data_IF_537912098250
#
_entry.id   IF_537912098250
#
_cell.length_a   1.000
_cell.length_b   1.000
_cell.length_c   1.000
_cell.angle_alpha   90.00
_cell.angle_beta   90.00
_cell.angle_gamma   90.00
#
_symmetry.space_group_name_H-M   'P 1'
#
loop_
_entity.id
_entity.type
_entity.pdbx_description
1 polymer ?
#
# COMPACT_ATOMS: atom_id res chain seq x y z
N UNK A 1 7.09 -4.27 -16.33
CA UNK A 1 7.18 -2.48 -16.42
C UNK A 1 8.37 -2.62 -17.68
N UNK A 2 7.59 -1.96 -18.65
CA UNK A 2 7.97 -1.48 -19.92
C UNK A 2 8.61 -0.17 -20.07
N UNK A 3 8.39 0.44 -19.81
CA UNK A 3 9.56 1.57 -19.47
C UNK A 3 10.37 2.18 -18.30
N UNK A 4 11.11 2.71 -18.76
CA UNK A 4 11.33 3.78 -17.44
C UNK A 4 10.68 4.94 -17.37
N UNK A 5 9.84 5.26 -17.75
CA UNK A 5 8.75 6.16 -17.47
C UNK A 5 7.94 5.31 -16.44
N UNK A 6 7.11 4.53 -16.12
CA UNK A 6 6.61 3.96 -15.73
C UNK A 6 7.36 4.03 -14.50
N UNK A 7 8.63 3.63 -14.58
CA UNK A 7 9.42 3.45 -13.35
C UNK A 7 8.82 4.87 -12.53
N UNK A 8 9.38 6.00 -13.23
CA UNK A 8 9.86 6.92 -12.57
C UNK A 8 8.48 7.92 -11.79
N UNK A 9 7.15 7.43 -12.41
CA UNK A 9 5.93 7.76 -12.13
C UNK A 9 5.62 6.58 -11.32
N UNK A 10 5.95 5.47 -10.63
CA UNK A 10 6.07 4.90 -9.77
C UNK A 10 6.50 5.24 -8.43
N UNK A 11 8.03 5.78 -9.11
CA UNK A 11 9.07 6.56 -7.52
C UNK A 11 8.18 7.71 -7.24
N UNK A 12 7.77 8.61 -8.21
CA UNK A 12 6.98 9.75 -7.74
C UNK A 12 5.95 9.71 -7.01
N UNK A 13 4.69 8.44 -7.32
CA UNK A 13 4.16 8.31 -6.64
C UNK A 13 4.19 7.67 -5.17
N UNK A 14 5.24 6.82 -5.30
CA UNK A 14 5.70 6.34 -4.02
C UNK A 14 6.18 7.23 -2.66
N UNK A 15 6.89 8.64 -3.54
CA UNK A 15 7.68 9.65 -2.90
C UNK A 15 6.63 10.67 -2.04
N UNK A 16 4.99 10.98 -2.84
CA UNK A 16 4.28 11.31 -2.72
C UNK A 16 3.61 10.71 -1.26
N UNK A 17 3.27 9.69 -1.90
CA UNK A 17 2.91 8.91 -0.39
C UNK A 17 3.32 8.53 0.89
N UNK A 18 4.79 8.53 0.95
CA UNK A 18 5.30 8.76 2.30
C UNK A 18 5.70 10.03 2.86
N UNK A 19 5.44 10.92 2.32
CA UNK A 19 5.09 12.29 2.29
C UNK A 19 4.22 12.41 2.86
N UNK A 20 3.21 12.30 2.64
CA UNK A 20 1.88 12.39 2.92
C UNK A 20 1.30 11.39 4.46
N UNK A 21 1.74 9.96 4.04
CA UNK A 21 1.83 9.49 5.40
C UNK A 21 2.45 9.80 6.61
N UNK A 22 3.77 11.03 6.77
CA UNK A 22 4.42 11.24 7.34
C UNK A 22 3.19 12.28 8.05
N UNK A 23 2.90 13.05 7.12
CA UNK A 23 1.71 14.09 7.73
C UNK A 23 0.85 13.60 8.43
N UNK A 24 0.30 12.53 8.05
CA UNK A 24 -1.25 11.70 8.59
C UNK A 24 -0.39 11.30 9.92
N UNK A 25 1.05 10.53 10.12
CA UNK A 25 1.42 9.81 11.23
C UNK A 25 2.02 11.32 12.00
N UNK A 26 2.09 12.72 11.92
CA UNK A 26 2.16 13.71 13.33
C UNK A 26 1.03 13.64 13.25
N UNK A 27 -0.17 14.09 12.50
CA UNK A 27 -1.60 14.00 13.21
C UNK A 27 -2.22 13.12 14.30
N UNK A 28 -2.25 12.24 14.00
CA UNK A 28 -2.60 10.80 14.78
C UNK A 28 -1.39 10.91 15.80
N UNK A 29 -0.49 11.09 15.80
CA UNK A 29 0.74 11.23 17.10
C UNK A 29 0.61 12.57 18.11
N UNK A 30 -0.55 13.82 17.59
CA UNK A 30 -0.65 14.67 18.38
C UNK A 30 -2.23 14.86 18.80
N UNK A 31 -2.99 13.09 18.49
CA UNK A 31 -4.11 13.17 19.22
C UNK A 31 -5.42 13.13 17.99
N UNK A 32 -5.22 13.59 16.76
CA UNK A 32 -6.06 13.42 15.87
C UNK A 32 -6.29 12.10 15.38
N UNK A 33 -7.76 12.26 15.32
CA UNK A 33 -8.34 11.07 14.38
C UNK A 33 -8.68 10.35 12.97
N UNK A 34 -8.19 9.44 12.50
CA UNK A 34 -7.99 9.25 11.31
C UNK A 34 -9.58 9.93 10.71
N UNK A 35 -9.15 10.63 9.69
CA UNK A 35 -11.11 11.20 9.02
C UNK A 35 -10.54 11.32 7.01
N UNK A 36 -11.49 11.52 6.61
CA UNK A 36 -11.47 11.90 4.89
C UNK A 36 -10.23 12.72 4.47
N UNK A 37 -9.59 13.58 5.02
CA UNK A 37 -8.91 14.09 4.69
C UNK A 37 -7.66 13.93 4.90
N UNK A 38 -7.50 12.60 5.60
CA UNK A 38 -5.81 12.07 5.53
C UNK A 38 -5.61 10.78 4.66
N UNK A 39 -4.85 10.38 3.75
CA UNK A 39 -4.20 9.61 2.69
C UNK A 39 -4.33 8.43 2.92
N UNK A 40 -4.36 7.80 4.79
CA UNK A 40 -4.84 6.73 5.05
C UNK A 40 -6.22 6.12 4.67
N UNK A 41 -6.95 7.23 5.13
CA UNK A 41 -8.74 7.00 4.87
C UNK A 41 -9.11 6.66 3.39
N UNK A 42 -7.92 7.22 2.43
CA UNK A 42 -8.15 7.34 1.10
C UNK A 42 -7.58 5.51 0.24
N UNK A 43 -6.33 5.43 1.20
CA UNK A 43 -5.78 4.20 0.34
C UNK A 43 -5.83 2.89 1.57
N UNK A 44 -6.38 3.08 2.80
CA UNK A 44 -6.73 1.73 3.48
C UNK A 44 -7.94 1.60 3.58
N UNK A 45 -8.27 0.05 3.93
CA UNK A 45 -9.58 -0.43 4.48
C UNK A 45 -9.90 0.51 5.20
N UNK A 46 -11.23 1.30 4.92
CA UNK A 46 -11.76 1.96 5.72
C UNK A 46 -12.34 1.44 7.31
N UNK A 47 -12.98 0.09 6.91
CA UNK A 47 -13.48 -0.72 7.95
C UNK A 47 -12.84 -1.08 9.40
N UNK A 48 -11.25 -0.98 9.06
CA UNK A 48 -10.44 -1.46 9.93
C UNK A 48 -9.82 -0.24 10.50
N UNK A 49 -10.48 0.77 10.15
CA UNK A 49 -10.04 2.09 10.53
C UNK A 49 -9.25 2.02 12.44
N UNK A 50 -10.30 1.36 12.81
CA UNK A 50 -10.14 1.42 14.66
C UNK A 50 -8.56 0.89 14.89
N UNK A 51 -7.80 -0.14 13.61
CA UNK A 51 -6.59 -0.64 14.17
C UNK A 51 -5.15 0.23 13.73
N UNK A 52 -5.77 1.63 12.76
CA UNK A 52 -4.67 2.23 12.02
C UNK A 52 -3.96 3.52 13.31
N UNK A 53 -3.19 2.48 14.47
CA UNK A 53 -2.53 3.53 15.59
C UNK A 53 -1.12 3.83 15.09
N UNK A 54 -0.85 4.70 15.58
CA UNK A 54 0.66 5.33 15.36
C UNK A 54 1.87 4.01 14.87
N UNK A 55 1.58 2.69 15.83
CA UNK A 55 2.63 2.20 15.33
C UNK A 55 2.16 1.63 13.90
N UNK A 56 0.84 1.12 13.50
CA UNK A 56 0.50 0.51 12.09
C UNK A 56 0.61 1.28 11.14
N UNK A 57 0.58 2.89 11.49
CA UNK A 57 1.33 3.79 10.90
C UNK A 57 2.86 3.72 10.26
N UNK A 58 3.50 4.13 11.07
CA UNK A 58 4.93 3.37 10.82
C UNK A 58 5.19 2.37 10.42
N UNK A 59 4.53 1.41 10.55
CA UNK A 59 5.28 -0.02 9.92
C UNK A 59 4.51 0.30 8.22
N UNK A 60 3.42 0.73 8.22
CA UNK A 60 2.97 0.72 6.74
C UNK A 60 3.63 1.84 6.03
N UNK A 61 4.85 3.07 6.62
CA UNK A 61 5.41 3.52 5.64
C UNK A 61 6.40 2.95 5.22
N UNK A 62 7.31 2.28 6.61
CA UNK A 62 8.28 1.65 6.08
C UNK A 62 8.01 0.01 5.08
N UNK A 63 7.02 0.14 4.77
CA UNK A 63 6.14 -1.06 3.51
C UNK A 63 6.56 -0.01 2.14
N UNK A 64 5.89 1.14 2.01
CA UNK A 64 5.78 1.75 1.00
C UNK A 64 7.57 2.16 0.61
N UNK A 65 8.37 2.84 2.07
CA UNK A 65 9.44 2.67 1.72
C UNK A 65 10.23 1.45 0.70
N UNK A 66 10.28 -0.08 1.36
CA UNK A 66 10.93 -0.87 1.28
C UNK A 66 10.50 -1.74 -0.39
N UNK A 67 9.24 -1.22 -1.05
CA UNK A 67 8.09 -1.26 -1.94
C UNK A 67 9.26 -0.22 -3.16
N UNK A 68 9.12 1.58 -2.44
CA UNK A 68 10.37 2.50 -3.22
C UNK A 68 11.55 1.35 -3.93
N UNK A 69 12.39 1.10 -2.95
CA UNK A 69 13.94 0.58 -3.56
C UNK A 69 13.65 -0.88 -4.43
N UNK A 70 12.39 -1.48 -3.91
CA UNK A 70 12.26 -2.73 -4.61
C UNK A 70 11.88 -2.17 -5.96
N UNK A 71 11.18 -1.32 -6.13
CA UNK A 71 10.43 -0.88 -7.70
C UNK A 71 11.79 -0.21 -8.79
N UNK A 72 12.71 0.33 -7.86
CA UNK A 72 13.81 1.13 -8.56
C UNK A 72 15.01 -0.11 -8.75
N UNK A 73 14.70 -1.42 -8.23
CA UNK A 73 16.05 -2.22 -8.61
C UNK A 73 15.18 -3.54 -9.64
N UNK A 74 13.84 -2.95 -9.44
CA UNK A 74 13.03 -4.04 -9.79
C UNK A 74 13.17 -4.68 -12.07
N UNK A 75 13.62 -5.61 -11.92
CA UNK A 75 13.67 -6.52 -13.43
C UNK A 75 12.95 -6.73 -14.17
N UNK A 76 11.54 -7.14 -13.36
CA UNK A 76 10.39 -7.34 -13.78
C UNK A 76 10.13 -9.20 -14.19
N UNK A 77 11.32 -9.81 -13.58
CA UNK A 77 11.18 -11.28 -13.05
C UNK A 77 10.47 -11.80 -12.34
N UNK A 78 10.35 -10.97 -10.81
CA UNK A 78 9.82 -11.18 -9.71
C UNK A 78 8.46 -10.68 -9.46
N UNK A 79 7.83 -10.96 -8.37
CA UNK A 79 6.78 -10.60 -7.89
C UNK A 79 7.26 -9.81 -6.74
N UNK A 80 6.54 -8.33 -6.53
CA UNK A 80 7.02 -8.03 -4.78
C UNK A 80 5.79 -7.15 -4.30
N UNK A 81 5.42 -7.98 -3.76
CA UNK A 81 4.86 -7.62 -2.13
C UNK A 81 5.40 -8.72 -1.34
N UNK A 82 6.37 -8.84 -0.27
CA UNK A 82 6.74 -9.57 0.24
C UNK A 82 5.15 -10.09 1.84
N UNK A 83 4.43 -9.19 2.16
CA UNK A 83 3.09 -9.27 2.76
C UNK A 83 1.72 -8.32 2.34
N UNK A 84 0.74 -9.00 2.82
CA UNK A 84 -0.34 -8.26 2.64
C UNK A 84 -0.40 -6.80 3.29
N UNK A 85 0.52 -5.72 3.68
CA UNK A 85 0.19 -4.10 4.15
C UNK A 85 1.59 -4.41 2.76
N UNK A 86 2.11 -4.60 2.48
CA UNK A 86 2.99 -4.22 0.46
C UNK A 86 2.17 -4.72 -0.48
N UNK A 87 1.22 -5.66 -0.56
CA UNK A 87 0.54 -5.60 -1.12
C UNK A 87 -0.83 -4.35 -1.48
N UNK A 88 -1.22 -3.76 -0.35
CA UNK A 88 -2.13 -2.55 -0.26
C UNK A 88 -1.59 -1.49 -0.46
N UNK A 89 0.12 -1.57 0.42
CA UNK A 89 1.15 -0.30 -0.07
C UNK A 89 1.39 -0.22 -2.06
N UNK A 90 1.56 -1.56 -2.08
CA UNK A 90 1.75 -1.32 -3.52
C UNK A 90 0.39 -0.82 -4.36
N UNK A 91 -0.46 -1.09 -4.37
CA UNK A 91 -2.20 -0.67 -5.19
C UNK A 91 -2.01 1.00 -4.54
N UNK A 92 -1.60 1.55 -3.47
CA UNK A 92 -1.40 2.82 -3.14
C UNK A 92 -0.76 3.60 -3.88
N UNK A 93 0.71 3.59 -4.13
CA UNK A 93 1.29 3.42 -5.01
C UNK A 93 1.52 3.69 -6.67
N UNK A 94 0.53 2.74 -7.04
CA UNK A 94 0.04 2.24 -8.22
C UNK A 94 -1.01 3.59 -8.53
N UNK A 95 -1.97 3.47 -7.23
CA UNK A 95 -2.95 5.11 -7.38
C UNK A 95 -2.11 6.28 -7.58
N UNK A 96 -1.31 6.74 -6.74
CA UNK A 96 -0.53 7.84 -6.84
C UNK A 96 -0.07 7.96 -7.98
N UNK A 97 0.76 7.15 -8.38
CA UNK A 97 1.42 6.87 -9.79
C UNK A 97 0.44 7.17 -11.36
N UNK A 98 -0.95 7.04 -10.85
CA UNK A 98 -2.08 7.26 -11.97
C UNK A 98 -1.96 8.83 -11.72
N UNK A 99 -2.41 9.43 -10.27
CA UNK A 99 -2.71 10.84 -10.65
C UNK A 99 -1.56 11.80 -10.34
N UNK A 100 -0.61 10.96 -10.61
CA UNK A 100 0.60 12.11 -10.61
C UNK A 100 0.99 11.91 -12.62
N UNK A 101 0.90 10.95 -13.07
CA UNK A 101 0.82 11.19 -14.39
C UNK A 101 0.02 11.82 -14.89
N UNK A 102 -1.08 11.65 -14.70
CA UNK A 102 -2.40 12.57 -15.31
C UNK A 102 -1.96 13.89 -15.22
N UNK A 103 -1.70 14.25 -13.67
CA UNK A 103 -1.01 15.71 -13.55
C UNK A 103 0.08 16.20 -14.21
N UNK A 104 1.13 15.37 -15.15
CA UNK A 104 1.99 15.40 -15.54
C UNK A 104 1.69 15.63 -16.89
N UNK A 105 1.18 14.99 -17.46
CA UNK A 105 0.42 14.62 -18.89
C UNK A 105 -0.41 16.26 -19.37
N UNK A 106 -0.58 17.28 -18.59
CA UNK A 106 -0.94 18.74 -18.48
C UNK A 106 -0.05 19.15 -19.48
N UNK A 107 1.77 19.00 -18.90
CA UNK A 107 2.75 19.58 -19.36
C UNK A 107 3.55 18.68 -19.82
N UNK A 108 3.46 17.56 -20.12
CA UNK A 108 3.97 16.66 -21.03
C UNK A 108 3.40 15.46 -21.03
N UNK A 109 3.41 15.65 -22.61
CA UNK A 109 2.50 14.57 -23.23
C UNK A 109 3.15 12.76 -22.91
N UNK A 110 4.28 12.74 -22.98
CA UNK A 110 4.98 11.15 -22.30
C UNK A 110 4.80 10.84 -21.28
N UNK A 111 3.97 11.31 -20.12
CA UNK A 111 2.87 10.90 -19.59
C UNK A 111 1.32 10.76 -19.82
N UNK A 112 1.26 11.04 -21.05
CA UNK A 112 -0.49 10.68 -20.95
C UNK A 112 -0.75 8.95 -21.18
N UNK A 113 -1.69 8.90 -20.97
CA UNK A 113 -1.64 7.25 -21.12
C UNK A 113 -1.54 6.46 -20.23
N UNK A 114 -0.58 6.77 -19.55
CA UNK A 114 -0.45 5.36 -18.21
C UNK A 114 -1.23 4.43 -18.04
N UNK A 115 -0.56 3.33 -18.25
CA UNK A 115 -1.17 1.97 -18.24
C UNK A 115 -0.22 1.70 -17.41
N UNK A 116 -0.65 1.11 -16.27
CA UNK A 116 -0.15 0.05 -15.16
C UNK A 116 -0.12 -1.40 -14.96
N UNK A 117 -1.18 -2.00 -15.67
CA UNK A 117 -1.61 -3.28 -15.72
C UNK A 117 -1.00 -4.52 -16.00
N UNK A 118 -0.16 -4.30 -16.90
CA UNK A 118 0.86 -5.37 -17.16
C UNK A 118 1.63 -5.02 -15.85
N UNK A 119 2.29 -4.16 -15.41
CA UNK A 119 2.59 -3.65 -13.65
C UNK A 119 2.28 -4.52 -12.76
N UNK A 120 0.82 -4.03 -12.52
CA UNK A 120 0.19 -5.02 -11.68
C UNK A 120 0.24 -6.45 -11.68
N UNK A 121 -0.10 -7.23 -13.21
CA UNK A 121 -0.10 -8.42 -13.13
C UNK A 121 1.07 -9.33 -12.99
N UNK A 122 2.06 -8.42 -13.03
CA UNK A 122 3.47 -9.20 -12.67
C UNK A 122 3.81 -8.73 -11.35
N UNK A 123 4.12 -7.91 -11.10
CA UNK A 123 4.34 -7.38 -9.59
C UNK A 123 3.43 -7.91 -8.08
N UNK A 124 1.67 -8.21 -8.00
CA UNK A 124 1.51 -9.23 -7.18
C UNK A 124 1.60 -10.45 -7.64
N UNK A 125 1.50 -11.35 -6.36
CA UNK A 125 1.39 -12.65 -6.29
C UNK A 125 -0.16 -13.02 -6.75
N UNK A 126 -0.82 -12.22 -5.80
CA UNK A 126 -2.30 -12.65 -6.01
C UNK A 126 -3.45 -10.92 -5.69
N UNK A 127 -4.49 -11.23 -5.98
CA UNK A 127 -5.57 -9.84 -5.91
C UNK A 127 -6.47 -10.14 -4.31
N UNK A 128 -6.21 -11.03 -3.62
CA UNK A 128 -7.15 -11.91 -2.53
C UNK A 128 -7.33 -10.19 -1.22
N UNK A 129 -6.18 -9.43 -1.26
CA UNK A 129 -5.96 -8.44 -0.44
C UNK A 129 -7.00 -7.47 -0.83
N UNK A 130 -7.56 -7.17 -2.15
CA UNK A 130 -8.69 -6.48 -2.58
C UNK A 130 -9.84 -6.53 -1.67
N UNK A 131 -10.24 -8.32 -1.32
CA UNK A 131 -11.34 -8.49 -0.58
C UNK A 131 -11.13 -7.38 0.83
N UNK A 132 -10.02 -6.74 0.91
CA UNK A 132 -10.59 -6.13 2.09
C UNK A 132 -11.03 -4.83 1.73
N UNK A 133 -10.97 -4.25 1.02
CA UNK A 133 -11.95 -2.95 0.21
C UNK A 133 -13.54 -3.41 0.21
N UNK A 134 -14.25 -4.02 0.20
CA UNK A 134 -15.33 -5.16 -0.03
C UNK A 134 -16.46 -4.44 1.19
N UNK A 135 -16.95 -2.80 0.86
CA UNK A 135 -18.10 -2.83 2.33
C UNK A 135 -18.45 -3.63 2.70
N UNK A 136 -19.41 -4.56 1.77
CA UNK A 136 -20.35 -5.63 2.19
C UNK A 136 -19.92 -6.96 3.35
N UNK A 137 -18.42 -6.51 3.47
CA UNK A 137 -17.31 -6.92 4.79
C UNK A 137 -17.44 -6.30 5.95
N UNK A 138 -18.45 -5.22 6.20
CA UNK A 138 -18.01 -4.22 7.15
C UNK A 138 -18.80 -4.85 8.47
N UNK A 139 -17.70 -4.56 9.75
CA UNK A 139 -18.67 -5.48 10.11
C UNK A 139 -18.22 -6.50 10.78
N UNK A 140 -18.12 -7.41 10.28
CA UNK A 140 -17.98 -9.18 10.20
C UNK A 140 -16.32 -9.76 10.51
N UNK A 141 -15.49 -8.16 10.29
CA UNK A 141 -14.09 -8.62 10.52
C UNK A 141 -13.48 -9.21 12.29
N UNK A 142 -14.13 -9.03 13.21
CA UNK A 142 -14.04 -9.88 14.33
C UNK A 142 -14.96 -10.93 14.63
N UNK A 143 -15.54 -11.92 13.28
CA UNK A 143 -17.15 -12.47 13.88
C UNK A 143 -15.77 -14.03 13.50
N UNK A 144 -16.33 -15.00 14.01
CA UNK A 144 -16.23 -16.64 13.37
C UNK A 144 -15.97 -16.93 12.08
N UNK A 145 -16.67 -16.17 11.06
CA UNK A 145 -16.92 -16.02 10.14
C UNK A 145 -15.75 -16.04 9.07
N UNK A 146 -15.30 -14.58 9.49
CA UNK A 146 -13.87 -14.03 9.35
C UNK A 146 -12.66 -15.45 8.81
N UNK A 147 -12.41 -15.93 10.31
CA UNK A 147 -11.96 -16.80 10.87
C UNK A 147 -11.90 -17.86 9.92
N UNK A 148 -12.98 -18.01 9.67
CA UNK A 148 -13.44 -19.47 8.38
C UNK A 148 -12.98 -19.80 7.14
N UNK A 149 -12.64 -18.34 6.45
CA UNK A 149 -12.87 -17.47 5.20
C UNK A 149 -10.70 -17.62 4.78
N UNK A 150 -10.17 -18.19 5.95
CA UNK A 150 -9.02 -18.26 6.04
C UNK A 150 -8.07 -16.36 5.73
N UNK A 151 -9.11 -16.08 5.70
CA UNK A 151 -8.50 -14.44 5.38
C UNK A 151 -7.80 -13.90 6.91
N UNK A 152 -6.96 -13.43 6.08
CA UNK A 152 -6.05 -12.25 7.03
C UNK A 152 -6.80 -10.94 7.25
N UNK A 153 -7.82 -11.05 8.19
CA UNK A 153 -8.49 -10.28 8.58
C UNK A 153 -8.15 -8.93 9.42
N UNK A 154 -7.25 -9.54 10.31
CA UNK A 154 -6.53 -9.08 11.26
C UNK A 154 -5.46 -7.59 10.79
N UNK A 155 -5.69 -6.26 10.93
CA UNK A 155 -4.47 -5.55 10.39
C UNK A 155 -3.23 -6.27 10.80
N UNK A 156 -3.00 -6.44 12.32
CA UNK A 156 -1.67 -7.09 13.11
C UNK A 156 -1.16 -7.83 12.05
N UNK A 157 -2.19 -8.84 11.43
CA UNK A 157 -1.24 -9.78 10.55
C UNK A 157 -0.77 -9.34 9.25
N UNK A 158 -1.71 -8.51 8.76
CA UNK A 158 -0.99 -8.01 7.43
C UNK A 158 0.28 -7.92 6.93
N UNK A 159 1.25 -7.11 8.22
CA UNK A 159 2.88 -7.19 7.89
C UNK A 159 3.09 -8.71 7.93
N UNK A 160 2.82 -10.21 8.36
CA UNK A 160 3.28 -11.18 7.71
C UNK A 160 3.94 -11.37 7.02
N UNK A 161 4.93 -11.94 7.01
CA UNK A 161 5.83 -12.56 5.71
C UNK A 161 4.97 -13.72 5.36
N UNK A 162 4.28 -13.26 4.23
CA UNK A 162 3.25 -14.20 3.04
C UNK A 162 3.96 -15.14 1.76
N UNK A 163 4.53 -13.99 1.24
CA UNK A 163 5.72 -14.53 0.13
C UNK A 163 7.20 -14.32 -0.10
N UNK A 164 7.49 -13.19 0.86
CA UNK A 164 9.03 -13.34 1.21
C UNK A 164 9.64 -13.16 2.43
N UNK A 165 10.84 -12.80 2.32
CA UNK A 165 10.93 -11.85 3.92
C UNK A 165 10.47 -10.04 3.62
N UNK A 166 10.20 -9.68 5.16
CA UNK A 166 9.79 -8.18 5.39
C UNK A 166 10.94 -7.79 5.89
N UNK A 167 10.64 -6.31 5.60
CA UNK A 167 11.40 -5.36 6.94
C UNK A 167 11.65 -5.04 8.08
N UNK A 168 12.57 -5.78 9.29
CA UNK A 168 12.71 -6.23 10.48
C UNK A 168 11.54 -5.50 11.61
N UNK A 169 11.63 -4.02 11.01
CA UNK A 169 10.92 -3.14 11.42
C UNK A 169 9.40 -3.65 11.81
N UNK A 170 8.85 -3.98 10.12
CA UNK A 170 7.30 -4.38 10.24
C UNK A 170 6.98 -5.50 11.16
N UNK A 171 7.69 -6.61 11.13
CA UNK A 171 7.36 -8.28 11.68
C UNK A 171 8.27 -8.48 13.02
N UNK A 172 9.50 -7.96 13.04
CA UNK A 172 9.83 -8.08 14.13
C UNK A 172 9.85 -6.99 15.18
N UNK A 173 9.77 -7.46 16.25
CA UNK A 173 9.21 -6.44 17.00
C UNK A 173 10.90 -6.50 17.74
N UNK A 174 11.15 -5.10 17.41
CA UNK A 174 12.48 -4.43 17.87
C UNK A 174 12.85 -4.98 19.24
N UNK A 175 13.77 -5.73 19.37
CA UNK A 175 14.36 -6.31 20.61
C UNK A 175 13.51 -5.37 22.20
#
# INVERSE_FOLDING_TARGET
>A
MNTNIQREALLSGANILIDELFEDLFSINNGETIDSSMVLNEYLPRQFKRHYNVLFVKKFIVCVIRLSESIKTWKGEEEIPASTAECIALRAIVKEAETWSEMKAEKDNKYSQMDFSEFEDIAFPDFDFELLFNLALDGIEDTSMAEKMGMVLKPSDWFKPIYASVHPYTYENAL
#
